data_IF_621507158389
#
_entry.id   IF_621507158389
#
_cell.length_a   1.000
_cell.length_b   1.000
_cell.length_c   1.000
_cell.angle_alpha   90.00
_cell.angle_beta   90.00
_cell.angle_gamma   90.00
#
_symmetry.space_group_name_H-M   'P 1'
#
loop_
_entity.id
_entity.type
_entity.pdbx_description
1 polymer ?
#
# COMPACT_ATOMS: atom_id res chain seq x y z
N UNK A 1 -52.82 3.99 -11.99
CA UNK A 1 -53.04 5.86 -11.45
C UNK A 1 -51.49 5.56 -12.53
N UNK A 2 -51.34 6.54 -13.46
CA UNK A 2 -50.69 7.01 -14.88
C UNK A 2 -50.07 7.95 -14.35
N UNK A 3 -49.55 8.91 -14.54
CA UNK A 3 -48.86 10.17 -14.17
C UNK A 3 -47.46 10.15 -15.13
N UNK A 4 -48.06 10.44 -16.47
CA UNK A 4 -46.79 11.08 -17.81
C UNK A 4 -46.47 12.65 -17.35
N UNK A 5 -45.81 13.49 -17.27
CA UNK A 5 -45.45 14.46 -17.20
C UNK A 5 -43.91 14.41 -18.88
N UNK A 6 -44.16 15.02 -19.68
CA UNK A 6 -43.13 15.71 -20.64
C UNK A 6 -43.63 17.13 -20.66
N UNK A 7 -42.01 17.59 -20.37
CA UNK A 7 -41.69 18.85 -21.08
C UNK A 7 -40.62 19.08 -21.49
N UNK A 8 -39.84 19.01 -22.74
CA UNK A 8 -38.82 19.53 -23.59
C UNK A 8 -38.47 21.19 -23.35
N UNK A 9 -36.63 21.15 -23.42
CA UNK A 9 -36.63 22.54 -23.19
C UNK A 9 -34.83 22.90 -23.27
N UNK A 10 -34.86 22.62 -24.66
CA UNK A 10 -33.32 22.89 -25.30
C UNK A 10 -32.90 24.26 -25.01
N UNK A 11 -31.26 24.14 -24.45
CA UNK A 11 -30.51 25.13 -24.19
C UNK A 11 -28.87 24.47 -24.45
N UNK A 12 -28.42 24.78 -25.03
CA UNK A 12 -26.75 24.58 -25.59
C UNK A 12 -26.18 25.24 -24.30
N UNK A 13 -24.93 24.89 -23.83
CA UNK A 13 -23.59 25.56 -23.59
C UNK A 13 -22.36 24.98 -23.03
N UNK A 14 -21.54 24.41 -24.25
CA UNK A 14 -20.39 23.67 -24.11
C UNK A 14 -19.34 25.19 -22.89
N UNK A 15 -19.51 25.05 -21.85
CA UNK A 15 -17.91 25.60 -21.14
C UNK A 15 -17.29 24.18 -20.62
N UNK A 16 -16.10 24.15 -21.37
CA UNK A 16 -14.62 23.68 -20.77
C UNK A 16 -14.58 24.08 -19.69
N UNK A 17 -14.46 23.78 -18.51
CA UNK A 17 -13.78 24.22 -17.13
C UNK A 17 -12.87 22.83 -17.20
N UNK A 18 -11.77 23.40 -17.21
CA UNK A 18 -10.55 22.79 -16.69
C UNK A 18 -10.98 23.03 -15.34
N UNK A 19 -11.17 21.67 -14.72
CA UNK A 19 -11.13 21.15 -13.41
C UNK A 19 -9.68 21.28 -12.76
N UNK A 20 -9.09 22.12 -11.78
CA UNK A 20 -8.37 22.88 -11.05
C UNK A 20 -8.31 21.51 -9.74
N UNK A 21 -8.03 20.29 -9.82
CA UNK A 21 -8.23 19.71 -8.69
C UNK A 21 -7.06 19.99 -7.49
N UNK A 22 -8.12 20.86 -6.30
CA UNK A 22 -7.09 21.81 -5.17
C UNK A 22 -7.81 20.22 -4.35
N UNK A 23 -6.85 19.83 -3.90
CA UNK A 23 -7.08 18.68 -3.05
C UNK A 23 -7.22 19.35 -2.03
N UNK A 24 -7.76 19.78 -1.46
CA UNK A 24 -7.82 20.23 0.45
C UNK A 24 -7.43 19.01 1.22
N UNK A 25 -6.58 18.94 1.29
CA UNK A 25 -5.86 18.52 2.06
C UNK A 25 -5.64 18.58 3.81
N UNK A 26 -6.88 18.47 3.85
CA UNK A 26 -7.28 18.52 4.91
C UNK A 26 -6.13 17.36 6.56
N UNK A 27 -5.81 17.48 6.55
CA UNK A 27 -4.07 16.93 7.36
C UNK A 27 -4.77 16.64 8.85
N UNK A 28 -4.97 15.32 9.22
CA UNK A 28 -5.53 15.45 10.65
C UNK A 28 -3.70 15.68 12.01
N UNK A 29 -2.78 16.49 11.28
CA UNK A 29 -2.15 17.26 11.92
C UNK A 29 -3.00 17.91 13.42
N UNK A 30 -2.84 17.47 14.40
CA UNK A 30 -2.82 18.48 16.16
C UNK A 30 -2.02 19.76 16.03
N UNK A 31 -2.52 21.04 16.41
CA UNK A 31 -1.81 21.99 16.24
C UNK A 31 -0.66 22.12 16.82
N UNK A 32 0.70 22.55 16.03
CA UNK A 32 2.12 22.98 17.44
C UNK A 32 2.14 23.90 17.98
N UNK A 33 2.61 23.26 19.26
CA UNK A 33 2.66 24.47 20.57
C UNK A 33 2.80 25.13 20.37
N UNK A 34 2.75 27.08 20.83
CA UNK A 34 2.82 28.16 20.45
C UNK A 34 4.91 28.21 20.60
N UNK A 35 5.79 28.54 19.86
CA UNK A 35 7.02 28.63 20.48
C UNK A 35 7.44 29.71 20.95
N UNK A 36 8.26 29.59 22.00
CA UNK A 36 8.74 31.03 23.72
C UNK A 36 9.71 31.59 22.67
N UNK A 37 9.28 33.06 22.73
CA UNK A 37 10.41 33.60 22.32
C UNK A 37 11.60 33.78 22.82
N UNK A 38 12.81 33.99 21.95
CA UNK A 38 13.98 34.08 22.09
C UNK A 38 14.60 34.78 23.52
N UNK A 39 15.63 33.85 24.76
CA UNK A 39 16.05 34.91 25.20
C UNK A 39 17.79 35.08 25.44
N UNK A 40 17.81 35.99 25.21
CA UNK A 40 19.57 36.75 24.72
C UNK A 40 20.30 35.68 26.06
N UNK A 41 21.35 35.23 25.15
CA UNK A 41 22.35 34.53 25.56
C UNK A 41 23.53 35.50 25.99
N UNK A 42 24.01 35.46 27.00
CA UNK A 42 25.09 36.13 27.78
C UNK A 42 26.46 35.18 28.05
N UNK A 43 27.27 35.65 27.03
CA UNK A 43 28.60 34.63 26.45
C UNK A 43 29.53 34.80 28.15
N UNK A 44 29.30 33.77 28.58
CA UNK A 44 30.75 33.35 29.87
C UNK A 44 31.15 32.34 29.95
N UNK A 45 32.86 32.33 29.92
CA UNK A 45 33.90 31.73 29.91
C UNK A 45 33.57 29.86 29.86
N UNK A 46 34.72 29.69 28.32
CA UNK A 46 35.33 28.21 28.87
C UNK A 46 36.13 27.60 28.89
N UNK A 47 36.05 26.73 30.59
CA UNK A 47 37.35 26.04 30.74
C UNK A 47 36.67 24.62 31.24
N UNK A 48 36.08 24.01 30.71
CA UNK A 48 35.43 22.97 31.54
C UNK A 48 34.79 21.68 30.42
N UNK A 49 35.70 21.35 29.25
CA UNK A 49 34.97 20.84 28.08
C UNK A 49 34.96 19.51 28.12
N UNK A 50 35.33 18.31 28.78
CA UNK A 50 35.49 16.96 28.47
C UNK A 50 34.68 16.21 29.54
N UNK A 51 33.88 16.91 30.28
CA UNK A 51 33.47 16.01 31.19
C UNK A 51 31.50 16.39 30.56
N UNK A 52 31.05 17.55 30.05
CA UNK A 52 29.82 18.17 29.68
C UNK A 52 29.27 16.79 28.83
N UNK A 53 30.17 16.45 27.92
CA UNK A 53 30.07 15.36 26.21
C UNK A 53 29.18 14.07 26.83
N UNK A 54 29.59 13.64 27.99
CA UNK A 54 29.17 12.37 28.27
C UNK A 54 27.87 12.47 29.38
N UNK A 55 27.22 13.85 29.78
CA UNK A 55 26.08 14.13 30.45
C UNK A 55 25.29 14.43 29.03
N UNK A 56 25.41 14.79 28.23
CA UNK A 56 24.81 15.14 27.00
C UNK A 56 24.01 13.93 25.98
N UNK A 57 24.88 13.14 26.02
CA UNK A 57 24.70 11.56 25.70
C UNK A 57 24.17 10.69 26.32
N UNK A 58 24.24 10.82 27.45
CA UNK A 58 23.38 10.17 28.81
C UNK A 58 21.48 11.00 28.51
N UNK A 59 21.34 11.82 28.65
CA UNK A 59 20.48 13.03 28.55
C UNK A 59 19.41 12.41 27.07
N UNK A 60 20.30 12.47 25.76
CA UNK A 60 19.59 12.23 24.64
C UNK A 60 19.03 10.26 25.05
N UNK A 61 19.95 9.71 25.52
CA UNK A 61 19.29 8.18 25.65
C UNK A 61 18.36 8.05 26.97
N UNK A 62 18.58 8.97 27.95
CA UNK A 62 17.16 8.85 29.00
C UNK A 62 16.17 9.23 28.05
N UNK A 63 16.05 10.59 27.37
CA UNK A 63 15.01 11.09 26.14
C UNK A 63 14.71 10.14 25.31
N UNK A 64 15.30 9.19 24.57
CA UNK A 64 14.70 8.43 23.52
C UNK A 64 14.56 7.29 24.36
N UNK A 65 14.45 6.52 25.65
CA UNK A 65 13.71 5.69 26.56
C UNK A 65 12.59 6.12 27.05
N UNK A 66 12.57 7.53 27.33
CA UNK A 66 11.12 8.01 27.86
C UNK A 66 10.64 8.17 26.27
N UNK A 67 10.77 8.49 25.08
CA UNK A 67 9.66 8.93 23.58
C UNK A 67 9.53 7.30 23.34
N UNK A 68 10.39 6.31 23.86
CA UNK A 68 9.74 4.41 23.16
C UNK A 68 8.61 4.44 24.17
N UNK A 69 9.34 4.15 25.27
CA UNK A 69 7.89 4.17 26.46
C UNK A 69 6.82 4.55 26.22
N UNK A 70 6.66 5.82 25.65
CA UNK A 70 5.64 6.56 26.07
C UNK A 70 5.01 6.20 24.63
N UNK A 71 5.25 5.71 23.26
CA UNK A 71 4.87 5.17 22.20
C UNK A 71 4.34 3.96 22.69
N UNK A 72 5.16 3.11 23.26
CA UNK A 72 4.65 1.56 23.82
C UNK A 72 3.49 1.81 24.48
N UNK A 73 3.39 2.44 25.67
CA UNK A 73 1.95 2.70 26.34
C UNK A 73 0.99 3.46 25.39
N UNK A 74 1.35 4.20 24.59
CA UNK A 74 -0.01 4.85 23.55
C UNK A 74 -0.31 3.42 22.44
N UNK A 75 0.74 2.80 22.23
CA UNK A 75 0.05 1.49 21.59
C UNK A 75 -0.96 0.80 22.17
N UNK A 76 -0.38 -0.10 23.80
CA UNK A 76 -1.38 -0.68 24.15
C UNK A 76 -2.79 -0.48 24.64
N UNK A 77 -2.87 1.20 24.90
CA UNK A 77 -4.23 1.23 25.36
C UNK A 77 -4.89 1.98 24.06
N UNK A 78 -4.94 2.16 22.75
CA UNK A 78 -5.31 2.74 21.68
C UNK A 78 -5.31 1.26 20.90
N UNK A 79 -4.93 0.40 21.07
CA UNK A 79 -4.99 -0.67 19.48
C UNK A 79 -6.32 -1.44 20.23
N UNK A 80 -7.33 -1.30 19.01
CA UNK A 80 -8.11 -2.30 18.71
C UNK A 80 -7.05 -3.68 18.57
N UNK A 81 -7.64 -4.85 19.29
CA UNK A 81 -6.65 -5.57 19.19
C UNK A 81 -6.78 -6.37 17.90
N UNK A 82 -5.76 -6.41 17.20
CA UNK A 82 -4.93 -6.93 15.64
C UNK A 82 -5.96 -7.97 15.52
N UNK A 83 -6.48 -8.72 16.71
CA UNK A 83 -7.04 -9.96 15.90
C UNK A 83 -8.62 -9.77 15.88
N UNK A 84 -9.51 -8.46 16.30
CA UNK A 84 -10.44 -8.02 15.61
C UNK A 84 -10.62 -7.62 14.52
N UNK A 85 -9.41 -6.47 13.69
CA UNK A 85 -8.76 -5.94 12.74
C UNK A 85 -8.94 -7.10 11.89
N UNK A 86 -8.35 -7.98 12.03
CA UNK A 86 -8.10 -9.39 11.24
C UNK A 86 -9.27 -9.67 10.65
N UNK A 87 -10.69 -10.00 12.08
CA UNK A 87 -11.74 -10.68 11.74
C UNK A 87 -12.74 -9.53 10.81
N UNK A 88 -12.35 -8.27 10.85
CA UNK A 88 -12.99 -7.77 10.00
C UNK A 88 -12.20 -7.32 8.80
N UNK A 89 -10.95 -7.55 8.40
CA UNK A 89 -10.75 -7.45 7.21
C UNK A 89 -10.94 -9.42 6.71
N UNK A 90 -11.07 -10.37 7.03
CA UNK A 90 -12.42 -11.63 6.66
C UNK A 90 -12.79 -11.08 6.31
N UNK A 91 -14.29 -10.21 6.93
CA UNK A 91 -15.29 -10.04 7.16
C UNK A 91 -15.71 -8.97 5.58
N UNK A 92 -14.93 -8.47 5.59
CA UNK A 92 -15.03 -7.71 4.42
C UNK A 92 -14.72 -8.27 2.79
N UNK A 93 -13.69 -9.66 3.09
CA UNK A 93 -13.59 -10.37 2.04
C UNK A 93 -14.97 -11.41 1.99
N UNK A 94 -15.83 -11.85 3.07
CA UNK A 94 -16.80 -12.91 2.76
C UNK A 94 -17.99 -11.46 2.15
N UNK A 95 -18.17 -10.37 2.64
CA UNK A 95 -19.21 -9.61 1.68
C UNK A 95 -18.84 -9.17 0.12
N UNK A 96 -17.62 -9.58 -0.13
CA UNK A 96 -16.90 -9.33 -1.44
C UNK A 96 -16.85 -8.21 -1.64
N UNK A 97 -16.58 -7.04 -0.88
CA UNK A 97 -16.52 -5.59 -1.23
C UNK A 97 -15.12 -5.30 -1.63
N UNK A 98 -14.66 -4.30 -2.55
CA UNK A 98 -13.61 -3.62 -2.74
C UNK A 98 -12.41 -3.08 -1.83
N UNK A 99 -11.28 -3.36 -2.68
CA UNK A 99 -9.97 -3.04 -1.59
C UNK A 99 -9.91 -1.97 -0.54
N UNK A 100 -11.07 -0.29 -1.38
CA UNK A 100 -10.96 0.65 -1.54
C UNK A 100 -12.11 1.07 -0.06
N UNK A 101 -13.14 -0.14 -0.26
CA UNK A 101 -14.48 -0.06 0.92
C UNK A 101 -13.68 -0.76 2.04
N UNK A 102 -12.98 -2.24 2.08
CA UNK A 102 -12.26 -3.13 3.17
C UNK A 102 -11.18 -1.60 3.84
N UNK A 103 -10.18 -0.41 3.08
CA UNK A 103 -9.91 0.41 3.80
C UNK A 103 -10.28 1.64 4.43
N UNK A 104 -11.69 2.30 3.63
CA UNK A 104 -12.31 2.78 4.45
C UNK A 104 -13.10 2.39 5.67
N UNK A 105 -13.49 1.15 5.41
CA UNK A 105 -14.05 0.46 7.15
C UNK A 105 -13.22 0.78 8.09
N UNK A 106 -12.15 0.17 7.74
CA UNK A 106 -11.21 -0.07 8.88
C UNK A 106 -10.64 1.65 9.50
N UNK A 107 -10.41 2.19 8.86
CA UNK A 107 -9.76 3.52 8.82
C UNK A 107 -10.98 4.11 9.60
N UNK A 108 -12.17 4.05 9.05
CA UNK A 108 -13.68 4.55 9.86
C UNK A 108 -13.53 4.22 11.19
N UNK A 109 -13.20 2.84 11.51
CA UNK A 109 -13.14 2.05 12.74
C UNK A 109 -11.93 2.82 13.72
N UNK A 110 -10.71 3.22 12.84
CA UNK A 110 -9.46 4.18 14.02
C UNK A 110 -10.09 5.24 14.21
N UNK A 111 -10.43 5.76 13.44
CA UNK A 111 -10.97 6.95 13.64
C UNK A 111 -12.42 7.05 14.75
N UNK A 112 -13.03 6.10 15.09
CA UNK A 112 -13.91 6.19 15.74
C UNK A 112 -13.02 5.57 17.50
N UNK A 113 -12.09 4.76 17.26
CA UNK A 113 -11.42 3.90 18.35
C UNK A 113 -10.69 5.94 18.85
N UNK A 114 -9.77 6.57 18.29
CA UNK A 114 -9.21 7.73 18.47
C UNK A 114 -9.94 8.23 19.16
N UNK A 115 -11.18 9.01 18.38
CA UNK A 115 -12.30 10.32 18.95
C UNK A 115 -12.79 9.40 20.63
N UNK A 116 -12.93 8.42 20.40
CA UNK A 116 -13.94 7.46 21.82
C UNK A 116 -13.29 7.54 23.14
N UNK A 117 -11.63 7.57 22.89
CA UNK A 117 -10.48 8.04 24.01
C UNK A 117 -9.86 9.38 24.29
N UNK A 118 -10.32 10.07 23.08
CA UNK A 118 -10.29 11.17 23.59
C UNK A 118 -10.57 11.58 24.61
N UNK A 119 -12.18 11.45 24.23
CA UNK A 119 -13.32 12.07 25.04
C UNK A 119 -13.08 11.04 26.82
N UNK A 120 -13.01 10.14 27.03
CA UNK A 120 -12.66 9.56 28.12
C UNK A 120 -11.31 10.23 29.18
N UNK A 121 -10.23 10.45 28.19
CA UNK A 121 -9.13 11.95 28.80
C UNK A 121 -9.58 13.17 29.17
N UNK A 122 -10.63 13.88 28.72
CA UNK A 122 -11.03 15.17 28.96
C UNK A 122 -11.93 15.10 30.21
N UNK A 123 -12.77 13.75 30.47
CA UNK A 123 -13.53 14.06 31.66
C UNK A 123 -12.99 13.57 32.75
N UNK A 124 -11.70 13.10 33.13
CA UNK A 124 -11.52 12.97 34.40
C UNK A 124 -9.95 14.22 34.87
N UNK A 125 -10.06 15.21 33.93
CA UNK A 125 -9.38 16.76 34.36
C UNK A 125 -10.27 17.43 35.28
N UNK A 126 -11.18 17.32 35.79
CA UNK A 126 -12.09 18.34 36.11
C UNK A 126 -12.58 17.91 37.68
N UNK A 127 -11.39 16.70 38.07
CA UNK A 127 -12.13 16.40 39.77
C UNK A 127 -11.27 16.37 40.62
N UNK A 128 -9.83 17.36 40.15
CA UNK A 128 -9.25 17.17 41.19
C UNK A 128 -8.98 19.37 42.46
N UNK A 129 -9.84 19.64 42.58
CA UNK A 129 -10.17 21.01 43.25
C UNK A 129 -10.69 21.05 44.55
N UNK A 130 -11.91 19.42 44.92
CA UNK A 130 -12.65 19.68 46.55
C UNK A 130 -12.02 18.00 47.14
N UNK A 131 -11.00 18.32 48.40
CA UNK A 131 -10.44 17.13 48.90
C UNK A 131 -11.75 17.08 49.82
N UNK A 132 -11.97 15.53 49.83
CA UNK A 132 -12.65 14.60 50.87
C UNK A 132 -11.65 13.39 51.00
N UNK A 133 -11.33 13.12 52.29
CA UNK A 133 -10.50 11.84 52.22
C UNK A 133 -11.02 10.97 52.82
N UNK A 134 -11.98 10.10 52.57
CA UNK A 134 -12.34 8.58 52.80
C UNK A 134 -13.63 8.07 51.93
N UNK A 135 -13.15 7.45 50.97
CA UNK A 135 -13.91 6.26 50.70
C UNK A 135 -12.94 5.24 50.07
N UNK A 136 -13.42 4.05 50.37
CA UNK A 136 -12.87 2.86 50.34
C UNK A 136 -12.87 2.22 48.98
N UNK A 137 -12.04 1.49 48.08
CA UNK A 137 -12.29 1.11 46.21
C UNK A 137 -13.42 0.07 46.46
N UNK A 138 -14.68 0.36 46.23
CA UNK A 138 -15.06 -0.54 45.74
C UNK A 138 -14.93 -0.06 44.40
N UNK A 139 -14.07 -2.01 44.18
CA UNK A 139 -13.86 -2.04 42.34
C UNK A 139 -14.82 -1.99 41.79
N UNK A 140 -15.24 -0.93 40.93
CA UNK A 140 -16.07 -1.24 39.94
C UNK A 140 -15.65 -2.00 38.21
N UNK A 141 -16.36 -3.38 38.82
CA UNK A 141 -15.84 -4.39 37.79
C UNK A 141 -16.65 -3.83 36.04
N UNK A 142 -17.12 -3.04 35.78
CA UNK A 142 -17.96 -2.54 35.07
C UNK A 142 -16.96 -2.14 33.33
N UNK A 143 -15.34 -2.87 33.97
CA UNK A 143 -14.76 -3.11 32.45
C UNK A 143 -14.98 -3.98 31.29
N UNK A 144 -15.79 -5.51 31.75
CA UNK A 144 -16.14 -6.09 31.08
C UNK A 144 -16.70 -6.15 29.85
N UNK A 145 -17.94 -5.39 29.99
CA UNK A 145 -18.89 -4.94 29.46
C UNK A 145 -18.48 -4.61 27.79
N UNK A 146 -17.20 -3.57 27.67
CA UNK A 146 -16.54 -3.36 26.64
C UNK A 146 -16.37 -3.83 25.88
N UNK A 147 -16.44 -5.52 25.70
CA UNK A 147 -16.08 -6.30 24.52
C UNK A 147 -17.60 -6.51 23.84
N UNK A 148 -18.75 -6.56 23.81
CA UNK A 148 -20.05 -6.63 23.70
C UNK A 148 -20.25 -5.58 22.40
N UNK A 149 -19.35 -4.21 22.65
CA UNK A 149 -20.06 -3.33 21.77
C UNK A 149 -18.93 -3.30 20.32
N UNK A 150 -17.59 -3.75 20.30
CA UNK A 150 -17.10 -3.72 19.50
C UNK A 150 -17.46 -4.33 18.18
N UNK A 151 -18.41 -5.17 18.01
CA UNK A 151 -18.66 -6.10 17.21
C UNK A 151 -19.94 -5.53 16.51
N UNK A 152 -20.71 -4.99 16.94
CA UNK A 152 -21.48 -3.69 16.35
C UNK A 152 -20.97 -2.69 15.69
N UNK A 153 -19.79 -1.83 16.35
CA UNK A 153 -19.23 -0.69 15.97
C UNK A 153 -18.19 -1.14 14.27
N UNK A 154 -17.52 -2.19 14.59
CA UNK A 154 -16.99 -2.77 13.14
C UNK A 154 -17.79 -3.35 12.29
N UNK A 155 -19.11 -3.85 12.33
CA UNK A 155 -19.84 -3.68 11.29
C UNK A 155 -20.82 -2.49 11.03
N UNK A 156 -21.04 -1.43 11.39
CA UNK A 156 -21.53 -0.27 11.02
C UNK A 156 -20.75 0.13 10.63
N UNK A 157 -19.10 0.83 11.01
CA UNK A 157 -17.91 1.24 9.86
C UNK A 157 -18.19 0.57 8.59
N UNK A 158 -18.35 -0.91 8.79
CA UNK A 158 -18.28 -1.36 7.42
C UNK A 158 -19.68 -0.73 6.20
N UNK A 159 -21.01 -1.41 6.96
CA UNK A 159 -21.61 -0.69 6.09
C UNK A 159 -22.04 0.76 6.17
N UNK A 160 -21.65 1.95 6.62
CA UNK A 160 -21.52 2.91 6.30
C UNK A 160 -20.19 3.26 5.51
N UNK A 161 -19.03 2.44 5.26
CA UNK A 161 -17.80 2.32 3.93
C UNK A 161 -18.60 2.09 2.79
N UNK A 162 -19.41 0.91 2.86
CA UNK A 162 -20.15 0.47 1.82
C UNK A 162 -21.27 1.55 1.17
N UNK A 163 -21.75 2.38 1.79
CA UNK A 163 -22.56 3.51 1.09
C UNK A 163 -21.80 4.71 0.96
N UNK A 164 -20.63 4.94 1.24
CA UNK A 164 -19.47 5.97 1.22
C UNK A 164 -19.15 5.61 -0.08
N UNK A 165 -18.64 4.55 -0.57
CA UNK A 165 -17.93 4.10 -1.78
C UNK A 165 -19.17 3.12 -3.33
N UNK A 166 -20.15 3.75 -2.45
CA UNK A 166 -20.86 3.40 -3.78
C UNK A 166 -21.18 2.17 -4.15
N UNK A 167 -20.99 1.42 -2.88
CA UNK A 167 -21.35 -0.58 -2.75
C UNK A 167 -22.14 -1.04 -1.78
N UNK A 168 -23.20 -0.35 -1.64
CA UNK A 168 -24.06 -0.97 -0.49
C UNK A 168 -24.55 -2.22 -0.31
N UNK A 169 -24.14 -2.76 0.86
CA UNK A 169 -24.69 -4.00 1.07
C UNK A 169 -26.23 -4.32 1.80
N UNK A 170 -27.21 -4.81 1.81
CA UNK A 170 -28.41 -5.16 2.94
C UNK A 170 -27.60 -5.10 4.41
N UNK A 171 -28.35 -4.42 4.90
CA UNK A 171 -28.08 -4.36 6.43
C UNK A 171 -28.34 -5.93 7.35
N UNK A 172 -29.24 -6.40 7.06
CA UNK A 172 -29.02 -7.99 7.17
C UNK A 172 -27.23 -8.82 6.95
N UNK A 173 -26.79 -8.48 5.96
CA UNK A 173 -25.83 -9.44 5.46
C UNK A 173 -24.78 -8.93 6.19
N UNK A 174 -24.85 -7.95 6.93
CA UNK A 174 -23.35 -7.59 7.77
C UNK A 174 -24.21 -7.65 9.10
N UNK A 175 -25.10 -7.53 9.53
CA UNK A 175 -25.74 -8.07 10.76
C UNK A 175 -25.55 -9.80 10.95
N UNK A 176 -25.64 -10.42 9.88
CA UNK A 176 -24.82 -11.85 10.12
C UNK A 176 -23.63 -11.94 9.98
N UNK A 177 -22.72 -11.39 8.99
CA UNK A 177 -21.46 -11.05 9.32
C UNK A 177 -21.14 -11.08 10.97
N UNK A 178 -21.60 -9.78 11.15
CA UNK A 178 -21.12 -9.29 12.39
C UNK A 178 -21.13 -10.17 14.06
N UNK A 179 -22.72 -11.35 13.86
CA UNK A 179 -22.64 -12.10 14.43
C UNK A 179 -21.56 -13.43 14.33
N UNK A 180 -21.15 -13.90 13.04
CA UNK A 180 -20.63 -15.05 12.51
C UNK A 180 -19.11 -14.81 12.64
N UNK A 181 -18.61 -13.04 12.87
CA UNK A 181 -17.18 -13.28 12.46
C UNK A 181 -16.58 -12.41 13.69
N UNK A 182 -17.19 -11.16 13.65
CA UNK A 182 -16.61 -10.56 14.87
C UNK A 182 -17.29 -10.62 16.15
N UNK A 183 -18.34 -11.70 16.33
CA UNK A 183 -18.44 -11.35 17.57
C UNK A 183 -17.71 -12.88 18.71
N UNK A 184 -16.95 -13.53 17.68
CA UNK A 184 -16.08 -14.84 18.13
C UNK A 184 -15.45 -14.52 19.36
N UNK A 185 -15.40 -13.74 20.30
CA UNK A 185 -13.80 -13.24 20.51
C UNK A 185 -13.85 -13.70 22.39
N UNK A 186 -15.30 -14.48 23.15
CA UNK A 186 -15.36 -14.35 24.46
C UNK A 186 -15.70 -15.82 25.02
N UNK A 187 -15.61 -16.81 24.22
CA UNK A 187 -15.99 -18.55 24.66
C UNK A 187 -14.41 -18.78 25.28
N UNK A 188 -13.54 -18.51 25.78
CA UNK A 188 -12.37 -19.07 26.44
C UNK A 188 -12.05 -19.08 27.98
N UNK A 189 -13.41 -18.50 28.61
CA UNK A 189 -12.76 -17.81 29.68
C UNK A 189 -12.95 -19.23 30.98
N UNK A 190 -14.27 -20.04 30.01
CA UNK A 190 -14.80 -21.12 31.13
C UNK A 190 -14.36 -22.19 30.63
N UNK A 191 -13.52 -22.80 30.30
CA UNK A 191 -12.62 -24.30 30.25
C UNK A 191 -11.50 -24.13 30.90
N UNK A 192 -11.58 -24.32 32.41
CA UNK A 192 -11.02 -24.69 33.49
C UNK A 192 -11.63 -26.12 34.14
N UNK A 193 -11.26 -26.81 33.19
CA UNK A 193 -11.85 -28.17 33.45
C UNK A 193 -11.75 -29.36 32.44
N UNK A 194 -10.55 -30.30 32.51
CA UNK A 194 -10.29 -31.07 32.05
C UNK A 194 -10.04 -31.75 30.61
N UNK A 195 -9.00 -31.58 29.80
CA UNK A 195 -8.17 -32.90 29.63
C UNK A 195 -9.00 -33.41 28.11
N UNK A 196 -8.50 -32.23 27.12
CA UNK A 196 -8.57 -32.77 25.91
C UNK A 196 -7.86 -32.40 24.73
N UNK A 197 -6.43 -33.19 24.53
CA UNK A 197 -5.42 -32.50 23.61
C UNK A 197 -5.63 -32.58 21.78
N UNK A 198 -6.95 -32.27 21.67
CA UNK A 198 -7.00 -31.96 20.34
C UNK A 198 -6.74 -30.56 20.10
N UNK A 199 -5.65 -30.42 18.89
CA UNK A 199 -5.51 -28.94 18.26
C UNK A 199 -6.29 -28.89 17.58
N UNK A 200 -6.93 -27.46 17.79
CA UNK A 200 -8.03 -26.70 17.19
C UNK A 200 -7.45 -26.18 15.80
N UNK A 201 -8.26 -26.44 14.89
CA UNK A 201 -8.62 -25.71 13.39
C UNK A 201 -9.29 -25.01 14.55
N UNK A 202 -9.34 -23.21 14.38
CA UNK A 202 -10.46 -22.54 14.31
C UNK A 202 -11.62 -22.50 13.12
N UNK A 203 -12.21 -23.34 13.65
CA UNK A 203 -13.31 -23.56 12.33
C UNK A 203 -14.12 -22.81 13.23
N UNK A 204 -14.80 -21.33 12.49
CA UNK A 204 -15.31 -20.55 12.94
C UNK A 204 -16.72 -21.22 13.30
N UNK A 205 -17.16 -21.84 14.32
CA UNK A 205 -18.62 -21.87 14.05
C UNK A 205 -19.37 -20.93 14.02
N UNK A 206 -19.67 -21.23 12.39
CA UNK A 206 -20.38 -19.92 11.64
C UNK A 206 -21.71 -20.37 12.32
N UNK A 207 -22.56 -19.86 13.30
CA UNK A 207 -23.85 -19.89 13.81
C UNK A 207 -24.73 -19.80 12.67
N UNK A 208 -25.53 -20.31 12.37
CA UNK A 208 -27.11 -20.39 11.72
C UNK A 208 -27.38 -18.99 11.35
N UNK A 209 -27.15 -18.31 10.48
CA UNK A 209 -28.15 -16.80 10.34
C UNK A 209 -29.24 -16.37 10.87
N UNK A 210 -29.31 -15.84 12.08
CA UNK A 210 -30.84 -15.48 12.43
C UNK A 210 -32.10 -15.42 12.18
N UNK A 211 -33.28 -16.24 11.82
CA UNK A 211 -34.15 -16.51 10.86
C UNK A 211 -35.02 -14.91 11.52
N UNK A 212 -35.36 -14.60 10.06
CA UNK A 212 -36.34 -13.05 10.42
C UNK A 212 -37.40 -13.09 11.07
N UNK A 213 -38.33 -14.22 11.51
CA UNK A 213 -39.20 -14.44 12.23
C UNK A 213 -38.83 -14.30 13.77
N UNK A 214 -37.55 -14.51 14.30
CA UNK A 214 -36.72 -14.26 15.58
C UNK A 214 -36.90 -12.67 15.95
N UNK A 215 -36.83 -12.41 17.45
CA UNK A 215 -36.87 -11.46 18.09
C UNK A 215 -35.84 -11.11 17.79
N UNK A 216 -34.44 -12.06 18.03
CA UNK A 216 -33.22 -11.62 18.00
C UNK A 216 -33.01 -10.66 16.94
N UNK A 217 -32.88 -10.75 15.98
CA UNK A 217 -32.92 -10.14 14.19
C UNK A 217 -33.11 -9.04 14.33
N UNK A 218 -34.62 -8.62 14.77
CA UNK A 218 -34.63 -7.63 15.21
C UNK A 218 -34.04 -6.15 16.02
N UNK A 219 -33.97 -7.34 17.28
CA UNK A 219 -32.93 -6.48 18.23
C UNK A 219 -31.55 -6.04 17.68
N UNK A 220 -30.89 -7.08 17.15
CA UNK A 220 -29.87 -6.49 16.09
C UNK A 220 -30.17 -5.57 14.96
N UNK A 221 -30.93 -5.72 14.23
CA UNK A 221 -31.24 -4.50 13.74
C UNK A 221 -31.19 -3.09 14.07
N UNK A 222 -32.25 -3.00 15.34
CA UNK A 222 -32.37 -1.59 16.10
C UNK A 222 -30.72 -1.67 16.96
N UNK A 223 -30.17 -2.02 17.49
CA UNK A 223 -28.81 -2.21 18.09
C UNK A 223 -27.85 -1.73 16.78
N UNK A 224 -27.66 -1.86 15.51
CA UNK A 224 -27.09 -1.51 14.21
C UNK A 224 -27.58 -0.55 13.84
N UNK A 225 -28.54 0.44 14.00
CA UNK A 225 -29.26 1.25 13.50
C UNK A 225 -28.81 2.70 14.84
N UNK A 226 -28.48 2.19 16.06
CA UNK A 226 -28.79 2.60 17.17
C UNK A 226 -26.95 3.39 17.27
N UNK A 227 -26.22 1.98 16.86
CA UNK A 227 -25.11 2.13 17.06
C UNK A 227 -24.86 3.03 15.60
N UNK A 228 -25.32 2.67 14.27
CA UNK A 228 -24.35 3.98 13.32
C UNK A 228 -25.10 5.08 13.68
N UNK A 229 -25.69 5.56 14.64
CA UNK A 229 -26.38 6.69 14.66
C UNK A 229 -24.93 7.56 15.86
N UNK A 230 -24.88 6.57 16.65
CA UNK A 230 -23.51 6.97 17.30
C UNK A 230 -22.13 6.78 17.33
N UNK A 231 -21.66 6.01 15.80
CA UNK A 231 -20.50 5.92 14.98
C UNK A 231 -20.40 7.44 14.61
N UNK A 232 -21.78 7.86 13.73
CA UNK A 232 -21.56 8.63 12.92
C UNK A 232 -21.20 10.37 13.75
N UNK A 233 -21.73 10.40 14.54
CA UNK A 233 -21.51 11.39 15.99
C UNK A 233 -20.41 11.86 16.24
N UNK A 234 -19.55 10.25 16.83
CA UNK A 234 -17.88 10.34 16.96
C UNK A 234 -17.39 10.74 15.49
N UNK A 235 -17.52 10.56 14.54
CA UNK A 235 -16.85 10.74 13.34
C UNK A 235 -17.14 12.09 13.02
N UNK A 236 -18.31 13.18 13.45
CA UNK A 236 -18.31 14.18 13.33
C UNK A 236 -19.35 14.48 12.12
N UNK A 237 -19.73 13.33 11.33
CA UNK A 237 -20.24 12.73 10.21
C UNK A 237 -19.22 13.11 8.91
N UNK A 238 -18.02 13.13 8.90
CA UNK A 238 -16.83 12.78 8.21
C UNK A 238 -16.52 10.99 7.92
N UNK A 239 -17.66 10.66 6.66
CA UNK A 239 -16.52 9.23 6.54
C UNK A 239 -16.16 9.64 5.41
N UNK A 240 -15.41 10.58 5.06
CA UNK A 240 -14.72 10.47 3.63
C UNK A 240 -13.54 10.00 4.33
N UNK A 241 -13.25 9.12 3.10
CA UNK A 241 -11.75 8.32 3.44
C UNK A 241 -11.17 8.70 2.48
N UNK A 242 -9.86 8.57 2.01
CA UNK A 242 -8.33 8.92 1.09
C UNK A 242 -7.37 8.17 0.76
N UNK A 243 -8.08 7.38 -0.01
CA UNK A 243 -7.19 6.18 -0.62
C UNK A 243 -5.47 6.33 -0.86
N UNK A 244 -4.72 5.49 -0.39
CA UNK A 244 -3.25 5.95 -0.84
C UNK A 244 -2.61 4.93 -1.85
N UNK A 245 -3.63 3.97 -2.13
CA UNK A 245 -3.72 2.44 -3.17
C UNK A 245 -3.47 3.95 -4.49
N UNK A 246 -4.68 4.96 -4.93
CA UNK A 246 -4.74 6.21 -5.66
C UNK A 246 -3.65 6.52 -5.87
N UNK A 247 -3.46 7.38 -5.20
CA UNK A 247 -2.19 8.23 -5.02
C UNK A 247 -0.78 7.01 -5.33
N UNK A 248 -0.84 5.84 -5.23
CA UNK A 248 0.54 5.05 -5.48
C UNK A 248 0.46 4.51 -7.47
N UNK A 249 -1.06 4.21 -7.28
CA UNK A 249 -1.31 4.39 -8.67
C UNK A 249 -0.59 5.51 -9.95
N UNK A 250 -1.15 6.74 -9.51
CA UNK A 250 -1.23 7.67 -10.14
C UNK A 250 0.27 8.20 -10.08
N UNK A 251 1.13 8.22 -9.14
CA UNK A 251 2.32 8.49 -8.68
C UNK A 251 3.49 7.37 -9.90
N UNK A 252 2.95 5.85 -9.78
CA UNK A 252 3.67 5.02 -10.36
C UNK A 252 3.39 5.19 -12.34
N UNK A 253 2.49 5.51 -12.71
CA UNK A 253 2.01 5.72 -13.60
C UNK A 253 2.98 7.35 -14.59
N UNK A 254 2.90 8.47 -13.53
CA UNK A 254 3.77 9.25 -13.70
C UNK A 254 5.43 9.12 -13.93
N UNK A 255 5.78 8.72 -13.00
CA UNK A 255 7.50 7.53 -13.37
C UNK A 255 7.51 6.98 -14.21
N UNK A 256 6.25 5.80 -14.41
CA UNK A 256 6.80 5.39 -15.90
C UNK A 256 6.63 6.52 -16.80
N UNK A 257 6.23 7.14 -16.97
CA UNK A 257 5.73 8.28 -18.32
C UNK A 257 7.16 8.87 -18.54
N UNK A 258 7.94 9.49 -17.08
CA UNK A 258 9.12 10.25 -17.48
C UNK A 258 10.13 9.19 -17.81
N UNK A 259 10.21 7.97 -17.53
CA UNK A 259 11.27 6.95 -17.53
C UNK A 259 11.12 6.23 -18.72
N UNK A 260 10.05 6.15 -19.36
CA UNK A 260 9.75 5.98 -21.02
C UNK A 260 10.61 7.01 -21.97
N UNK A 261 10.48 8.14 -21.37
CA UNK A 261 10.56 9.18 -22.59
C UNK A 261 12.28 9.23 -22.07
N UNK A 262 12.74 9.23 -21.01
CA UNK A 262 14.28 9.28 -20.17
C UNK A 262 15.15 8.14 -21.62
N UNK A 263 14.26 6.72 -21.51
CA UNK A 263 14.56 5.64 -22.62
C UNK A 263 14.95 6.27 -23.83
N UNK A 264 13.69 6.79 -24.21
CA UNK A 264 13.89 7.12 -25.54
C UNK A 264 14.47 8.38 -25.82
N UNK A 265 15.05 9.04 -25.23
CA UNK A 265 15.96 9.61 -25.10
C UNK A 265 17.14 9.12 -25.03
N UNK A 266 18.05 7.68 -24.56
CA UNK A 266 19.29 7.59 -24.80
C UNK A 266 19.05 6.66 -25.20
N UNK A 267 17.92 6.13 -26.26
CA UNK A 267 18.47 4.94 -27.57
C UNK A 267 18.45 6.04 -28.44
N UNK A 268 17.75 7.61 -28.46
CA UNK A 268 18.18 8.65 -29.94
C UNK A 268 19.32 8.63 -29.56
N UNK A 269 20.43 8.94 -28.23
CA UNK A 269 21.59 9.47 -28.26
C UNK A 269 22.26 8.67 -28.71
N UNK A 270 21.89 7.09 -28.64
CA UNK A 270 22.85 5.77 -28.83
C UNK A 270 23.32 5.39 -30.48
N UNK A 271 21.48 5.91 -30.63
CA UNK A 271 21.79 5.80 -32.76
C UNK A 271 22.65 7.05 -33.12
N UNK A 272 22.36 8.11 -32.60
CA UNK A 272 23.25 9.77 -33.03
C UNK A 272 24.76 8.76 -32.72
N UNK A 273 24.83 8.42 -32.02
CA UNK A 273 26.47 8.06 -31.64
C UNK A 273 27.06 7.21 -32.85
N UNK A 274 26.75 6.29 -33.17
CA UNK A 274 26.60 4.86 -33.93
C UNK A 274 26.35 5.52 -35.34
N UNK A 275 25.48 6.81 -36.00
CA UNK A 275 25.82 7.13 -37.19
C UNK A 275 26.50 7.89 -37.24
N UNK A 276 27.22 9.06 -36.16
CA UNK A 276 28.69 9.82 -35.86
C UNK A 276 29.45 9.30 -36.37
N UNK A 277 29.85 7.57 -35.46
CA UNK A 277 30.52 6.69 -35.74
C UNK A 277 31.01 6.28 -37.03
N UNK A 278 30.14 5.96 -37.24
CA UNK A 278 29.91 5.33 -39.40
C UNK A 278 30.13 6.21 -40.32
N UNK A 279 29.59 7.68 -39.50
CA UNK A 279 29.86 8.14 -41.09
C UNK A 279 31.48 8.90 -41.19
N UNK A 280 32.45 8.80 -39.65
CA UNK A 280 33.73 8.80 -39.53
C UNK A 280 34.70 7.96 -40.10
N UNK A 281 33.97 6.55 -39.98
CA UNK A 281 34.87 5.08 -40.88
C UNK A 281 34.69 5.60 -42.15
N UNK A 282 33.12 6.09 -42.91
CA UNK A 282 33.09 5.71 -44.10
C UNK A 282 34.26 7.09 -44.67
N UNK A 283 34.35 8.33 -44.16
CA UNK A 283 34.78 9.71 -44.40
C UNK A 283 36.70 9.06 -44.72
N UNK A 284 36.86 8.06 -43.57
CA UNK A 284 38.04 7.63 -43.72
C UNK A 284 38.45 6.84 -44.52
N UNK A 285 37.45 5.79 -45.32
CA UNK A 285 37.54 4.61 -46.18
C UNK A 285 37.87 5.63 -47.72
N UNK A 286 37.04 6.69 -48.18
CA UNK A 286 36.75 7.79 -48.96
C UNK A 286 38.07 7.83 -49.23
N UNK A 287 38.92 9.13 -48.37
CA UNK A 287 39.86 9.18 -48.30
C UNK A 287 41.45 8.42 -48.61
N UNK A 288 41.19 7.22 -48.06
CA UNK A 288 42.00 6.07 -48.53
C UNK A 288 41.83 5.72 -49.87
N UNK A 289 40.85 5.14 -50.84
CA UNK A 289 40.81 4.80 -51.93
C UNK A 289 41.07 6.38 -52.81
N UNK A 290 40.97 7.28 -53.25
CA UNK A 290 41.43 8.12 -53.39
C UNK A 290 43.06 8.69 -53.22
N UNK A 291 44.04 8.28 -52.56
CA UNK A 291 45.31 7.98 -52.41
C UNK A 291 45.37 6.94 -52.64
N UNK A 292 44.65 5.74 -53.29
CA UNK A 292 45.10 4.54 -53.60
C UNK A 292 45.14 5.01 -55.27
N UNK A 293 43.83 5.22 -55.76
CA UNK A 293 44.02 5.71 -57.09
C UNK A 293 44.81 6.76 -57.94
N UNK A 294 45.60 7.77 -56.81
CA UNK A 294 46.47 8.69 -57.68
C UNK A 294 47.97 7.92 -57.66
N UNK A 295 48.20 6.67 -56.87
CA UNK A 295 49.13 5.47 -57.23
C UNK A 295 49.29 4.65 -58.95
N UNK A 296 47.73 4.81 -59.38
CA UNK A 296 47.54 3.65 -60.47
C UNK A 296 47.48 4.22 -61.60
N UNK A 297 47.39 5.36 -61.91
CA UNK A 297 47.34 6.02 -62.87
C UNK A 297 48.65 5.64 -63.95
N UNK A 298 49.71 4.69 -63.61
CA UNK A 298 50.73 4.31 -64.92
C UNK A 298 50.60 2.94 -65.37
N UNK A 299 49.84 2.51 -66.16
CA UNK A 299 49.82 1.10 -67.14
C UNK A 299 47.93 0.89 -66.89
N UNK A 300 47.37 0.69 -67.76
CA UNK A 300 46.65 -0.35 -68.48
C UNK A 300 46.15 -0.04 -69.67
N UNK A 301 46.02 -0.78 -70.76
CA UNK A 301 45.00 -0.95 -71.84
C UNK A 301 43.58 -1.07 -72.10
N UNK A 302 43.60 -0.54 -73.34
CA UNK A 302 41.89 -0.91 -73.47
C UNK A 302 41.13 -2.30 -73.65
N UNK A 303 40.71 -3.03 -73.29
CA UNK A 303 39.92 -4.21 -73.29
C UNK A 303 38.67 -4.51 -73.42
N UNK A 304 37.75 -5.04 -74.13
CA UNK A 304 36.38 -4.31 -74.60
C UNK A 304 35.00 -5.21 -74.19
N UNK A 305 33.84 -4.42 -74.07
CA UNK A 305 32.85 -4.92 -73.67
C UNK A 305 32.44 -6.37 -73.50
N UNK A 306 31.85 -6.72 -72.38
CA UNK A 306 31.26 -8.05 -72.18
C UNK A 306 29.63 -7.60 -71.41
N UNK A 307 28.58 -8.44 -71.96
CA UNK A 307 27.18 -8.13 -71.70
C UNK A 307 27.08 -9.01 -70.16
N UNK A 308 26.04 -8.49 -69.68
CA UNK A 308 25.61 -8.91 -68.40
C UNK A 308 24.14 -8.82 -68.33
N UNK A 309 23.76 -10.37 -68.47
CA UNK A 309 22.31 -10.56 -68.12
C UNK A 309 21.46 -10.04 -67.15
N UNK A 310 20.27 -9.73 -66.92
CA UNK A 310 19.16 -9.58 -65.92
C UNK A 310 18.55 -10.79 -65.63
N UNK A 311 18.48 -11.27 -64.32
CA UNK A 311 17.36 -12.33 -63.54
C UNK A 311 16.66 -11.56 -62.21
N UNK A 312 15.61 -11.32 -62.74
CA UNK A 312 14.65 -10.75 -62.12
C UNK A 312 14.27 -12.15 -60.92
N UNK A 313 13.89 -12.38 -59.89
CA UNK A 313 12.94 -13.44 -59.02
C UNK A 313 12.25 -12.54 -58.20
N UNK A 314 10.97 -12.64 -58.48
CA UNK A 314 9.94 -12.29 -57.81
C UNK A 314 9.48 -13.64 -57.06
N UNK A 315 9.30 -13.71 -55.44
CA UNK A 315 8.81 -14.75 -54.40
C UNK A 315 7.31 -14.03 -54.26
N UNK A 316 6.55 -14.52 -54.64
CA UNK A 316 5.23 -14.34 -53.85
C UNK A 316 4.85 -14.85 -52.28
N UNK A 317 4.32 -14.54 -51.69
CA UNK A 317 4.01 -15.04 -50.33
C UNK A 317 2.70 -14.58 -49.90
N UNK A 318 1.25 -15.48 -50.45
CA UNK A 318 0.43 -15.39 -49.70
C UNK A 318 0.33 -16.15 -47.88
N UNK A 319 -0.18 -15.24 -47.58
CA UNK A 319 -0.87 -15.73 -46.05
C UNK A 319 -2.41 -15.64 -46.06
N UNK A 320 -2.81 -16.88 -45.85
CA UNK A 320 -4.44 -16.64 -45.57
C UNK A 320 -4.77 -16.65 -43.89
N UNK A 321 -5.89 -15.69 -43.81
CA UNK A 321 -6.43 -15.91 -42.52
C UNK A 321 -7.31 -16.33 -42.05
N UNK A 322 -7.38 -17.01 -40.92
CA UNK A 322 -8.65 -17.93 -40.42
C UNK A 322 -8.90 -17.06 -39.29
N UNK A 323 -10.20 -16.43 -38.91
CA UNK A 323 -10.77 -16.02 -37.95
C UNK A 323 -11.31 -17.55 -36.99
N UNK A 324 -11.53 -16.67 -35.77
CA UNK A 324 -12.24 -17.90 -34.80
C UNK A 324 -12.44 -17.09 -33.42
N UNK A 325 -13.38 -16.84 -33.56
CA UNK A 325 -14.11 -16.12 -32.16
C UNK A 325 -14.63 -16.96 -31.17
N UNK A 326 -14.10 -17.22 -29.58
CA UNK A 326 -15.11 -17.43 -29.00
C UNK A 326 -14.45 -16.76 -27.70
N UNK A 327 -15.81 -16.99 -27.12
CA UNK A 327 -16.14 -15.75 -25.85
C UNK A 327 -15.99 -17.18 -24.93
N UNK A 328 -15.36 -16.17 -23.50
CA UNK A 328 -14.96 -16.84 -22.18
C UNK A 328 -15.27 -15.99 -21.17
N UNK A 329 -16.20 -16.16 -19.81
CA UNK A 329 -16.91 -15.87 -19.04
C UNK A 329 -14.92 -15.03 -18.30
N UNK A 330 -15.62 -14.25 -17.33
CA UNK A 330 -15.09 -12.80 -16.46
C UNK A 330 -13.90 -13.92 -15.37
N UNK A 331 -12.95 -14.16 -15.80
CA UNK A 331 -11.88 -14.34 -14.27
C UNK A 331 -10.52 -13.51 -14.90
N UNK A 332 -10.47 -12.74 -13.91
CA UNK A 332 -9.43 -11.78 -13.96
C UNK A 332 -7.87 -12.65 -14.18
N UNK A 333 -7.32 -13.66 -14.94
CA UNK A 333 -6.40 -13.87 -15.87
C UNK A 333 -5.87 -13.02 -16.76
N UNK A 334 -4.91 -12.13 -15.92
CA UNK A 334 -4.39 -11.05 -17.43
C UNK A 334 -3.13 -12.04 -18.18
N UNK A 335 -4.36 -12.40 -19.42
CA UNK A 335 -3.09 -12.98 -20.38
C UNK A 335 -2.41 -12.10 -21.46
N UNK A 336 -1.02 -11.90 -20.93
CA UNK A 336 -0.60 -11.09 -21.50
C UNK A 336 0.50 -11.64 -23.02
N UNK A 337 -0.16 -10.94 -24.46
CA UNK A 337 -0.08 -11.75 -25.33
C UNK A 337 0.96 -11.06 -26.31
N UNK A 338 2.20 -11.59 -26.43
CA UNK A 338 3.31 -11.39 -27.77
C UNK A 338 3.97 -9.98 -28.51
N UNK A 339 4.60 -8.80 -27.57
CA UNK A 339 4.84 -8.03 -28.46
C UNK A 339 6.16 -7.60 -26.98
N UNK A 340 7.70 -8.26 -27.03
CA UNK A 340 8.66 -8.80 -25.80
C UNK A 340 8.99 -7.16 -25.49
N UNK A 341 9.06 -6.09 -26.00
CA UNK A 341 9.73 -4.98 -25.39
C UNK A 341 8.37 -4.13 -23.91
N UNK A 342 7.17 -4.62 -24.23
CA UNK A 342 6.21 -3.68 -24.17
C UNK A 342 5.91 -4.62 -22.25
N UNK A 343 6.04 -5.89 -22.13
CA UNK A 343 5.78 -6.92 -21.14
C UNK A 343 7.01 -6.65 -20.47
N UNK A 344 8.06 -6.07 -20.29
CA UNK A 344 9.11 -5.97 -18.82
C UNK A 344 8.81 -4.79 -17.97
N UNK A 345 8.25 -3.85 -18.70
CA UNK A 345 7.97 -2.42 -17.49
C UNK A 345 6.38 -2.67 -17.70
N UNK A 346 5.37 -3.59 -18.18
CA UNK A 346 3.81 -4.00 -17.50
C UNK A 346 3.99 -4.83 -16.31
N UNK A 347 5.32 -5.58 -16.08
CA UNK A 347 5.52 -6.79 -15.50
C UNK A 347 5.84 -6.20 -13.69
N UNK A 348 7.23 -4.89 -14.51
CA UNK A 348 7.75 -4.31 -13.15
C UNK A 348 6.28 -3.20 -12.00
N UNK A 349 5.84 -2.68 -13.27
CA UNK A 349 4.56 -1.87 -12.89
C UNK A 349 4.04 -2.75 -11.86
N UNK A 350 3.57 -3.59 -12.18
CA UNK A 350 2.24 -4.92 -11.81
C UNK A 350 2.78 -5.37 -10.34
N UNK A 351 4.35 -5.82 -10.08
CA UNK A 351 4.97 -6.21 -9.04
C UNK A 351 4.85 -5.14 -8.27
N UNK A 352 5.24 -3.56 -8.85
CA UNK A 352 5.63 -2.77 -7.75
C UNK A 352 4.15 -2.03 -7.24
N UNK A 353 2.94 -2.11 -7.70
CA UNK A 353 1.92 -1.77 -7.24
C UNK A 353 1.37 -3.10 -6.15
N UNK A 354 1.61 -4.53 -6.54
CA UNK A 354 1.08 -5.59 -5.79
C UNK A 354 2.29 -5.43 -4.30
N UNK A 355 3.30 -5.08 -4.42
CA UNK A 355 4.51 -4.49 -3.08
C UNK A 355 3.85 -3.34 -2.20
N UNK A 356 3.76 -2.27 -3.25
CA UNK A 356 3.03 -1.11 -2.58
C UNK A 356 1.96 -1.17 -2.16
N UNK A 357 0.74 -1.83 -2.06
CA UNK A 357 -0.61 -2.30 -2.18
C UNK A 357 -0.52 -2.86 -0.86
N UNK A 358 0.18 -4.51 -1.06
CA UNK A 358 1.04 -5.10 0.88
C UNK A 358 1.08 -3.97 1.60
N UNK A 359 2.17 -3.17 1.03
CA UNK A 359 2.18 -2.86 2.91
C UNK A 359 1.10 -1.94 3.21
N UNK A 360 0.56 -0.95 2.17
CA UNK A 360 -0.58 0.09 2.68
C UNK A 360 -1.60 -0.80 3.28
N UNK A 361 -2.08 -2.18 2.80
CA UNK A 361 -3.13 -2.88 3.56
C UNK A 361 -2.24 -2.93 5.04
N UNK A 362 -1.16 -3.80 5.13
CA UNK A 362 -0.34 -4.11 6.40
C UNK A 362 -0.73 -2.93 7.29
N UNK A 363 -0.55 -1.31 7.22
CA UNK A 363 -0.39 -0.20 7.75
C UNK A 363 -1.82 0.04 8.45
N UNK A 364 -3.10 -1.13 7.88
CA UNK A 364 -4.18 -0.62 8.69
C UNK A 364 -4.32 -1.55 9.99
N UNK A 365 -2.86 -2.61 10.34
CA UNK A 365 -2.76 -3.27 11.59
C UNK A 365 -2.03 -2.28 12.28
N UNK A 366 -1.52 -1.11 12.00
CA UNK A 366 -0.96 -0.37 12.63
C UNK A 366 -1.56 1.12 12.87
N UNK A 367 -2.07 1.76 13.50
CA UNK A 367 -2.84 2.62 13.54
C UNK A 367 -1.94 4.64 13.30
N UNK A 368 -0.55 3.66 13.73
CA UNK A 368 0.30 5.13 14.18
C UNK A 368 1.11 5.49 12.39
N UNK A 369 0.35 4.84 11.53
CA UNK A 369 1.55 4.75 10.28
C UNK A 369 -0.33 4.96 9.71
N UNK A 370 -1.06 5.01 9.99
CA UNK A 370 -2.60 5.71 9.45
C UNK A 370 -2.46 7.45 9.65
N UNK A 371 -1.39 7.86 11.07
CA UNK A 371 -1.69 9.22 10.76
C UNK A 371 -0.92 9.81 9.34
N UNK A 372 -0.20 9.28 8.88
CA UNK A 372 0.53 10.11 7.49
C UNK A 372 -0.31 10.64 6.62
N UNK A 373 -0.03 11.72 6.12
CA UNK A 373 -1.29 12.35 4.54
C UNK A 373 -0.87 11.13 3.51
N UNK A 374 -1.58 11.20 2.83
CA UNK A 374 -1.86 9.75 1.68
C UNK A 374 -0.63 9.71 0.32
N UNK A 375 -0.02 10.95 0.37
CA UNK A 375 0.80 10.69 -0.50
C UNK A 375 2.13 10.90 -0.05
N UNK A 376 2.20 10.54 0.87
CA UNK A 376 3.84 10.11 2.10
C UNK A 376 3.56 9.14 2.16
N UNK A 377 2.39 8.14 2.42
CA UNK A 377 2.33 6.82 2.31
C UNK A 377 2.19 6.43 0.81
N UNK A 378 2.07 6.72 -0.05
CA UNK A 378 2.07 6.33 -0.91
C UNK A 378 3.34 6.11 -1.69
N UNK A 379 3.90 7.58 -1.48
CA UNK A 379 5.42 7.25 -2.19
C UNK A 379 6.58 6.80 -1.12
N UNK A 380 6.24 6.46 0.31
CA UNK A 380 6.93 5.46 1.13
C UNK A 380 6.83 4.07 0.70
N UNK A 381 5.18 3.77 0.74
CA UNK A 381 4.99 2.38 0.18
C UNK A 381 5.87 2.10 -1.39
N UNK A 382 5.86 2.85 -2.11
CA UNK A 382 6.56 2.63 -3.66
C UNK A 382 7.74 2.43 -3.25
N UNK A 383 8.61 3.08 -2.41
CA UNK A 383 10.26 3.45 -1.96
C UNK A 383 10.31 1.73 -1.35
N UNK A 384 8.88 1.10 -0.57
CA UNK A 384 9.99 0.28 0.14
C UNK A 384 10.00 -1.32 -1.13
N UNK A 385 8.49 -0.75 -1.88
CA UNK A 385 8.37 -2.09 -3.10
C UNK A 385 9.63 -2.08 -3.82
N UNK A 386 10.18 -0.93 -4.46
CA UNK A 386 11.43 -0.61 -5.38
C UNK A 386 12.77 -1.64 -4.49
N UNK A 387 12.78 -1.32 -2.93
CA UNK A 387 13.94 -1.60 -2.52
C UNK A 387 13.94 -3.31 -2.63
N UNK A 388 12.81 -3.85 -1.98
CA UNK A 388 12.61 -5.13 -2.34
C UNK A 388 12.83 -6.00 -3.51
N UNK A 389 12.67 -4.92 -4.22
CA UNK A 389 12.48 -5.90 -6.20
C UNK A 389 14.15 -5.95 -6.60
N UNK A 390 15.23 -4.52 -5.51
CA UNK A 390 16.25 -4.06 -6.25
C UNK A 390 16.99 -5.40 -5.25
N UNK A 391 16.57 -5.89 -3.81
CA UNK A 391 17.04 -6.77 -3.16
C UNK A 391 17.07 -8.17 -3.43
N UNK A 392 16.17 -8.81 -3.87
CA UNK A 392 15.59 -10.27 -4.74
C UNK A 392 16.99 -10.34 -5.73
N UNK A 393 17.41 -9.41 -6.35
CA UNK A 393 18.40 -9.97 -7.28
C UNK A 393 20.19 -9.85 -6.92
N UNK A 394 20.30 -9.75 -5.34
CA UNK A 394 21.57 -10.27 -4.75
C UNK A 394 21.08 -11.16 -4.34
N UNK A 395 21.21 -12.48 -4.77
CA UNK A 395 21.21 -13.43 -3.80
C UNK A 395 21.60 -14.31 -2.47
N UNK A 396 22.09 -13.27 -1.66
CA UNK A 396 23.00 -13.48 -0.33
C UNK A 396 21.36 -13.78 0.44
N UNK A 397 21.05 -14.71 0.69
CA UNK A 397 19.92 -15.13 1.38
C UNK A 397 19.97 -15.11 2.95
N UNK A 398 20.46 -13.58 3.45
CA UNK A 398 19.83 -13.58 4.88
C UNK A 398 18.73 -12.83 5.01
N UNK A 399 18.08 -14.09 4.72
CA UNK A 399 16.46 -14.27 4.80
C UNK A 399 16.14 -14.02 6.68
N UNK A 400 15.69 -12.55 6.99
CA UNK A 400 14.98 -12.14 7.58
C UNK A 400 13.36 -11.89 7.44
N UNK A 401 13.18 -12.09 6.31
CA UNK A 401 11.58 -12.37 5.61
C UNK A 401 11.25 -13.83 5.43
N UNK A 402 11.50 -14.65 6.48
CA UNK A 402 10.73 -15.93 6.56
C UNK A 402 9.16 -15.82 6.18
N UNK A 403 8.92 -15.44 5.02
CA UNK A 403 7.48 -15.81 4.67
C UNK A 403 7.97 -17.43 3.95
N UNK A 404 7.12 -18.42 4.57
CA UNK A 404 6.86 -19.77 3.69
C UNK A 404 6.33 -19.45 2.46
N UNK A 405 6.69 -20.44 1.23
CA UNK A 405 6.53 -20.05 -0.26
C UNK A 405 4.94 -19.93 -1.07
N UNK A 406 4.09 -19.25 -0.35
CA UNK A 406 2.75 -19.05 -0.12
C UNK A 406 2.35 -17.72 -1.59
N UNK A 407 3.70 -17.43 -1.94
CA UNK A 407 3.34 -16.69 -3.46
C UNK A 407 2.99 -17.78 -4.38
N UNK A 408 1.30 -18.04 -4.76
CA UNK A 408 1.35 -18.51 -6.13
C UNK A 408 2.60 -17.51 -6.71
N UNK A 409 3.26 -18.51 -7.01
CA UNK A 409 4.16 -18.46 -8.23
C UNK A 409 3.90 -18.41 -9.27
N UNK A 410 3.32 -16.89 -9.61
CA UNK A 410 3.08 -16.88 -11.22
C UNK A 410 4.72 -17.30 -11.96
N UNK A 411 5.26 -18.28 -12.10
CA UNK A 411 5.95 -19.30 -12.37
C UNK A 411 5.66 -18.61 -13.98
N UNK A 412 6.42 -17.73 -14.37
CA UNK A 412 6.40 -16.82 -15.69
C UNK A 412 7.20 -18.27 -15.47
N UNK A 413 7.67 -19.40 -16.71
CA UNK A 413 8.52 -19.83 -16.96
C UNK A 413 9.71 -19.52 -17.81
N UNK A 414 10.57 -18.63 -17.64
CA UNK A 414 11.70 -18.43 -18.66
C UNK A 414 12.11 -19.78 -18.59
N UNK A 415 11.54 -19.97 -19.96
CA UNK A 415 12.56 -21.33 -21.09
C UNK A 415 13.85 -21.04 -20.47
N UNK A 416 14.55 -21.97 -19.27
CA UNK A 416 15.59 -22.03 -19.41
C UNK A 416 17.01 -22.58 -20.03
N UNK A 417 16.50 -23.26 -21.13
CA UNK A 417 17.02 -23.27 -22.79
C UNK A 417 17.65 -22.79 -23.74
N UNK A 418 18.00 -21.48 -23.34
CA UNK A 418 18.78 -20.76 -24.34
C UNK A 418 19.84 -20.40 -23.42
N UNK A 419 21.31 -20.74 -23.71
CA UNK A 419 21.85 -20.16 -22.59
C UNK A 419 22.95 -18.99 -23.53
N UNK A 420 22.22 -17.99 -23.99
CA UNK A 420 22.35 -16.63 -24.69
C UNK A 420 22.78 -15.60 -22.92
N UNK A 421 24.04 -15.93 -22.94
CA UNK A 421 24.51 -14.61 -21.53
C UNK A 421 23.88 -13.07 -22.52
N UNK A 422 22.40 -13.16 -22.29
CA UNK A 422 22.36 -11.93 -22.21
C UNK A 422 23.00 -10.31 -21.05
N UNK A 423 23.79 -10.08 -22.08
CA UNK A 423 24.31 -9.30 -21.45
C UNK A 423 23.25 -7.44 -21.21
N UNK A 424 22.29 -8.42 -20.83
CA UNK A 424 20.83 -7.02 -20.40
C UNK A 424 20.80 -6.67 -19.18
N UNK A 425 22.38 -6.99 -18.14
CA UNK A 425 22.04 -6.40 -17.02
C UNK A 425 21.81 -4.63 -17.57
N UNK A 426 20.63 -4.58 -17.57
CA UNK A 426 20.10 -3.18 -16.98
C UNK A 426 20.22 -2.88 -15.00
N UNK A 427 21.97 -2.46 -15.17
CA UNK A 427 21.87 -2.29 -13.64
C UNK A 427 20.54 -1.45 -13.75
N UNK A 428 19.66 -2.02 -12.54
CA UNK A 428 18.45 -1.44 -11.72
C UNK A 428 19.01 0.17 -11.00
N UNK A 429 19.70 0.89 -11.93
CA UNK A 429 20.51 2.02 -11.23
C UNK A 429 18.91 2.73 -11.22
N UNK A 430 18.49 2.96 -10.10
CA UNK A 430 17.35 3.02 -9.45
C UNK A 430 16.05 3.96 -9.97
N UNK A 431 15.44 3.22 -10.67
CA UNK A 431 14.59 3.39 -11.25
C UNK A 431 13.71 4.71 -10.68
N UNK A 432 13.76 4.82 -9.97
CA UNK A 432 13.55 6.55 -8.83
C UNK A 432 14.90 6.96 -8.32
N UNK A 433 14.85 8.07 -8.77
CA UNK A 433 16.16 9.25 -8.78
C UNK A 433 15.90 9.54 -7.17
N UNK A 434 17.42 9.58 -6.39
CA UNK A 434 17.72 10.18 -5.24
C UNK A 434 16.85 11.29 -5.20
N UNK A 435 16.02 11.11 -4.08
CA UNK A 435 14.79 12.08 -3.58
C UNK A 435 13.70 12.66 -4.61
N UNK A 436 13.43 11.16 -5.58
CA UNK A 436 12.19 11.16 -6.26
C UNK A 436 10.62 11.91 -5.19
N UNK A 437 10.48 11.70 -4.31
CA UNK A 437 9.40 12.12 -3.82
C UNK A 437 9.20 13.38 -3.81
N UNK A 438 10.74 14.28 -3.65
CA UNK A 438 10.12 15.80 -3.36
C UNK A 438 8.81 16.39 -4.27
N UNK A 439 9.10 15.72 -6.03
CA UNK A 439 8.35 16.23 -7.02
C UNK A 439 6.87 16.38 -6.01
N UNK A 440 6.56 15.40 -5.42
CA UNK A 440 5.32 15.16 -5.15
C UNK A 440 4.72 15.93 -3.70
N UNK A 441 5.67 17.21 -3.58
CA UNK A 441 5.60 18.15 -1.99
C UNK A 441 6.21 17.19 -1.04
N UNK A 442 6.52 15.88 -0.70
CA UNK A 442 7.27 15.46 0.65
C UNK A 442 8.04 15.28 0.97
N UNK A 443 8.19 16.07 2.04
CA UNK A 443 9.55 16.43 2.77
C UNK A 443 10.38 15.30 3.33
N UNK A 444 11.67 15.46 3.37
CA UNK A 444 12.34 13.98 3.93
C UNK A 444 12.30 13.51 5.32
N UNK A 445 11.37 14.27 6.38
CA UNK A 445 11.50 14.08 7.72
C UNK A 445 9.99 13.21 7.65
N UNK A 446 9.25 13.42 6.90
CA UNK A 446 7.85 12.57 6.68
C UNK A 446 7.49 11.70 5.98
N UNK A 447 8.80 11.53 5.23
CA UNK A 447 8.90 10.42 4.04
C UNK A 447 9.55 9.77 4.67
N UNK A 448 10.77 9.84 5.72
CA UNK A 448 11.74 8.75 6.48
C UNK A 448 10.52 8.35 7.63
N UNK A 449 10.17 9.17 8.51
CA UNK A 449 9.01 8.70 9.77
C UNK A 449 8.08 7.69 8.97
N UNK A 450 7.45 8.01 7.71
CA UNK A 450 6.31 7.39 6.87
C UNK A 450 6.96 5.60 6.66
N UNK A 451 7.74 6.00 6.33
CA UNK A 451 9.22 4.78 5.75
C UNK A 451 8.60 3.78 6.63
N UNK A 452 9.73 4.32 7.99
CA UNK A 452 9.89 3.74 9.28
C UNK A 452 8.65 3.09 9.80
N UNK A 453 7.62 3.74 10.07
CA UNK A 453 6.03 3.21 10.80
C UNK A 453 5.27 2.36 9.14
N UNK A 454 5.95 2.29 8.19
CA UNK A 454 5.24 1.37 7.17
C UNK A 454 6.21 0.07 7.41
N UNK A 455 7.28 0.36 7.81
CA UNK A 455 8.19 -1.13 8.34
C UNK A 455 7.81 -1.65 9.67
N UNK A 456 7.45 -1.07 10.28
CA UNK A 456 7.33 -1.30 11.95
C UNK A 456 5.68 -1.81 11.79
N UNK A 457 4.87 -1.48 10.96
CA UNK A 457 3.91 -1.94 10.72
C UNK A 457 3.70 -3.54 10.40
N UNK A 458 4.82 -3.72 9.05
CA UNK A 458 4.82 -5.20 8.34
C UNK A 458 5.77 -6.20 9.99
N UNK A 459 6.79 -5.62 10.69
CA UNK A 459 7.00 -6.03 11.42
C UNK A 459 6.11 -6.54 13.09
N UNK A 460 5.47 -5.80 12.77
CA UNK A 460 4.26 -6.08 13.70
C UNK A 460 3.05 -7.25 13.43
N UNK A 461 2.95 -7.25 12.57
CA UNK A 461 1.85 -8.45 11.36
C UNK A 461 3.16 -9.99 11.95
N UNK A 462 4.14 -9.64 11.57
CA UNK A 462 4.73 -10.68 11.57
C UNK A 462 5.27 -11.61 12.84
N UNK A 463 5.19 -10.91 14.18
CA UNK A 463 5.75 -11.04 15.77
C UNK A 463 3.79 -11.10 15.60
N UNK A 464 3.03 -10.82 15.50
CA UNK A 464 1.73 -11.82 15.94
C UNK A 464 1.10 -12.66 15.18
N UNK A 465 2.23 -13.40 14.12
CA UNK A 465 1.81 -14.25 13.59
C UNK A 465 3.17 -15.34 14.16
N UNK A 466 4.16 -15.05 14.38
CA UNK A 466 4.92 -16.04 15.70
C UNK A 466 4.71 -16.07 16.44
N UNK A 467 4.20 -15.33 17.65
CA UNK A 467 3.35 -15.56 18.85
C UNK A 467 2.43 -16.71 18.65
N UNK A 468 2.06 -17.11 18.05
CA UNK A 468 0.87 -17.84 17.50
C UNK A 468 1.44 -19.15 17.41
N UNK A 469 2.29 -19.75 16.99
CA UNK A 469 3.56 -20.83 16.47
C UNK A 469 4.20 -21.62 17.92
N UNK A 470 4.59 -20.53 18.33
CA UNK A 470 5.42 -21.02 19.42
C UNK A 470 4.79 -21.53 20.84
N UNK A 471 3.37 -20.81 21.23
CA UNK A 471 2.70 -21.23 22.03
C UNK A 471 2.21 -22.75 21.96
N UNK A 472 2.30 -23.61 20.74
CA UNK A 472 2.04 -24.91 20.34
C UNK A 472 2.98 -25.61 20.53
N UNK A 473 4.30 -25.53 20.23
CA UNK A 473 5.12 -26.36 20.33
C UNK A 473 5.84 -26.39 21.96
N UNK A 474 5.54 -25.54 22.85
CA UNK A 474 6.27 -25.89 24.13
C UNK A 474 5.14 -26.95 24.93
N UNK A 475 3.70 -27.42 24.54
CA UNK A 475 2.86 -28.52 25.52
C UNK A 475 3.25 -29.62 24.41
N UNK A 476 4.45 -29.95 23.55
CA UNK A 476 4.29 -31.24 22.97
C UNK A 476 5.88 -32.02 23.62
N UNK A 477 6.30 -32.18 24.52
CA UNK A 477 7.59 -32.12 25.30
C UNK A 477 7.91 -32.65 26.51
N UNK A 478 6.31 -32.85 26.98
CA UNK A 478 5.98 -33.43 28.40
C UNK A 478 4.71 -34.65 28.49
#
# INVERSE_FOLDING_TARGET
MTVTVANEGKGNNTTTNNGSLLCSSFSLRPPLPPGNNDGVISASNNNNHNHKMDDDIQIRHKRQKIVSKKKQQQHDNFAIKASFISRMYIACHILQVKTETRFTAIVLLHRYAQSKNKNKKGGNNNKNEVGDDNNNNEYDTDDDNYNDEWPWIGAVCLFLACKTEEEPRRLRDVINMARMVLSSSSMSKDIDNEHNNNKNVLCMNLTTPPSLNEEAYWDSKRKAIETESIVLRWLGFDCSVSHPHRAVYWILEKEIEVWQQLLLLSKSKLIQNQAQKTAKEVTTTQASSLLLDEKNIRLTHPIPAGKQTYDNAAADNNNHGTDNFNHSNDDESFYINGNNNGSTVTILRDKLLLFSFRRLNDALFYPIALQWGIVEMACAALDLAVHRLEGEGNGNNDDEDGHSNDTTTLLIHNNKDSSIKNNSSISNKSFFKKEWWKRYGVCNESFDGCKDNLKEATSYLKNLSTTRTTSTASTATT
#
